data_IF_828848003953
#
_entry.id   IF_828848003953
#
_cell.length_a   1.000
_cell.length_b   1.000
_cell.length_c   1.000
_cell.angle_alpha   90.00
_cell.angle_beta   90.00
_cell.angle_gamma   90.00
#
_symmetry.space_group_name_H-M   'P 1'
#
loop_
_entity.id
_entity.type
_entity.pdbx_description
1 polymer ?
#
# COMPACT_ATOMS: atom_id res chain seq x y z
N UNK A 1 -17.85 5.20 36.41
CA UNK A 1 -17.00 5.27 34.96
C UNK A 1 -16.12 4.22 34.57
N UNK A 2 -16.50 4.02 33.65
CA UNK A 2 -15.48 2.33 32.49
C UNK A 2 -14.06 3.50 32.70
N UNK A 3 -12.88 2.82 33.34
CA UNK A 3 -11.55 3.17 32.80
C UNK A 3 -11.26 2.84 31.80
N UNK A 4 -11.21 3.84 30.80
CA UNK A 4 -11.28 3.35 28.97
C UNK A 4 -9.38 3.28 28.89
N UNK A 5 -8.62 3.79 30.13
CA UNK A 5 -7.21 3.45 29.68
C UNK A 5 -6.79 1.53 29.95
N UNK A 6 -8.37 0.61 30.48
CA UNK A 6 -7.74 -0.39 30.50
C UNK A 6 -8.20 -1.10 29.14
N UNK A 7 -8.71 -0.54 28.01
CA UNK A 7 -8.72 -1.59 26.58
C UNK A 7 -7.59 -1.23 26.37
N UNK A 8 -7.36 -2.25 25.01
CA UNK A 8 -5.53 -2.71 24.45
C UNK A 8 -6.32 -3.07 23.17
N UNK A 9 -5.32 -2.90 22.35
CA UNK A 9 -5.93 -3.27 20.82
C UNK A 9 -6.55 -3.91 20.72
N UNK A 10 -6.26 -5.44 21.32
CA UNK A 10 -6.77 -6.72 20.94
C UNK A 10 -8.41 -6.49 21.29
N UNK A 11 -8.68 -5.45 21.65
CA UNK A 11 -10.51 -5.36 22.61
C UNK A 11 -11.42 -5.06 20.91
N UNK A 12 -10.56 -4.01 20.34
CA UNK A 12 -11.48 -3.59 19.26
C UNK A 12 -11.04 -4.62 17.99
N UNK A 13 -10.55 -5.63 18.08
CA UNK A 13 -10.88 -6.65 16.87
C UNK A 13 -12.09 -7.36 16.60
N UNK A 14 -13.12 -6.90 15.83
CA UNK A 14 -14.57 -7.40 15.32
C UNK A 14 -14.37 -8.95 14.72
N UNK A 15 -13.48 -9.37 14.51
CA UNK A 15 -13.15 -10.48 13.61
C UNK A 15 -11.77 -11.20 14.47
N UNK A 16 -12.05 -12.69 14.12
CA UNK A 16 -10.99 -13.61 14.16
C UNK A 16 -9.92 -13.50 12.89
N UNK A 17 -7.99 -13.86 13.09
CA UNK A 17 -7.17 -13.83 11.98
C UNK A 17 -8.09 -14.68 10.55
N UNK A 18 -8.38 -15.92 11.08
CA UNK A 18 -9.17 -16.97 10.35
C UNK A 18 -10.48 -16.42 8.97
N UNK A 19 -10.88 -15.39 9.93
CA UNK A 19 -11.95 -14.41 9.08
C UNK A 19 -11.15 -13.78 8.33
N UNK A 20 -9.97 -12.89 8.89
CA UNK A 20 -9.23 -11.94 8.06
C UNK A 20 -8.67 -12.59 6.68
N UNK A 21 -7.83 -13.87 6.88
CA UNK A 21 -7.30 -14.22 5.73
C UNK A 21 -8.18 -15.30 5.12
N UNK A 22 -9.23 -15.51 5.13
CA UNK A 22 -10.20 -16.50 3.95
C UNK A 22 -10.61 -15.16 3.44
N UNK A 23 -10.94 -14.45 3.78
CA UNK A 23 -10.99 -13.16 3.08
C UNK A 23 -10.38 -13.05 1.31
N UNK A 24 -8.86 -13.11 1.96
CA UNK A 24 -7.99 -12.80 1.21
C UNK A 24 -8.07 -14.35 -0.24
N UNK A 25 -8.80 -15.35 0.85
CA UNK A 25 -8.57 -16.52 -0.07
C UNK A 25 -9.73 -16.24 -0.89
N UNK A 26 -10.37 -15.63 -0.75
CA UNK A 26 -11.99 -15.40 -1.81
C UNK A 26 -11.79 -14.26 -2.52
N UNK A 27 -10.80 -13.37 -2.22
CA UNK A 27 -10.50 -12.38 -3.34
C UNK A 27 -9.57 -12.73 -4.24
N UNK A 28 -8.43 -13.41 -4.11
CA UNK A 28 -7.85 -14.29 -5.09
C UNK A 28 -8.26 -15.34 -6.18
N UNK A 29 -9.04 -16.40 -5.96
CA UNK A 29 -9.73 -17.16 -6.17
C UNK A 29 -10.89 -16.10 -7.00
N UNK A 30 -11.45 -15.61 -6.60
CA UNK A 30 -12.15 -14.44 -7.62
C UNK A 30 -11.96 -13.49 -8.79
N UNK A 31 -10.13 -13.11 -7.87
CA UNK A 31 -9.30 -12.19 -9.07
C UNK A 31 -9.02 -12.95 -10.14
N UNK A 32 -8.66 -14.13 -9.76
CA UNK A 32 -7.81 -14.68 -11.06
C UNK A 32 -8.16 -14.65 -12.47
N UNK A 33 -7.90 -14.32 -13.42
CA UNK A 33 -5.97 -14.32 -13.24
C UNK A 33 -4.92 -12.84 -13.04
N UNK A 34 -6.14 -11.77 -12.89
CA UNK A 34 -5.83 -10.74 -12.32
C UNK A 34 -4.48 -10.10 -12.05
N UNK A 35 -4.25 -10.96 -11.16
CA UNK A 35 -2.89 -10.75 -10.13
C UNK A 35 -1.81 -10.84 -10.92
N UNK A 36 -1.60 -11.73 -11.90
CA UNK A 36 -0.77 -11.27 -13.13
C UNK A 36 -0.46 -9.85 -14.55
N UNK A 37 -1.72 -9.72 -14.23
CA UNK A 37 -1.67 -8.21 -14.98
C UNK A 37 -1.57 -7.32 -13.95
N UNK A 38 -1.89 -7.58 -12.82
CA UNK A 38 -1.55 -6.35 -11.55
C UNK A 38 0.20 -6.52 -11.17
N UNK A 39 0.66 -7.36 -10.98
CA UNK A 39 2.30 -7.62 -11.26
C UNK A 39 3.01 -6.91 -12.15
N UNK A 40 2.28 -7.55 -13.67
CA UNK A 40 3.12 -6.80 -14.67
C UNK A 40 2.92 -5.59 -14.60
N UNK A 41 2.16 -4.94 -14.25
CA UNK A 41 1.42 -3.60 -14.06
C UNK A 41 2.42 -2.36 -13.04
N UNK A 42 3.01 -3.47 -11.84
CA UNK A 42 3.87 -3.17 -10.69
C UNK A 42 5.50 -2.89 -11.64
N UNK A 43 5.73 -4.18 -12.75
CA UNK A 43 6.76 -4.42 -12.96
C UNK A 43 7.28 -2.78 -14.21
N UNK A 44 5.78 -2.83 -14.67
CA UNK A 44 5.83 -1.40 -15.88
C UNK A 44 6.38 -0.17 -14.84
N UNK A 45 5.67 0.00 -14.14
CA UNK A 45 5.72 1.24 -13.38
C UNK A 45 7.53 1.36 -12.67
N UNK A 46 7.68 0.30 -12.42
CA UNK A 46 9.29 0.34 -11.97
C UNK A 46 10.33 0.46 -12.82
N UNK A 47 9.87 -0.28 -14.38
CA UNK A 47 10.60 0.23 -15.83
C UNK A 47 10.28 1.63 -16.10
N UNK A 48 8.88 2.15 -15.88
CA UNK A 48 9.00 3.75 -15.89
C UNK A 48 9.51 4.41 -15.53
N UNK A 49 9.67 4.27 -14.30
CA UNK A 49 10.56 5.10 -12.83
C UNK A 49 12.04 4.96 -13.91
N UNK A 50 12.57 3.93 -13.92
CA UNK A 50 14.17 3.27 -14.50
C UNK A 50 14.22 4.20 -15.24
N UNK A 51 13.19 3.86 -16.79
CA UNK A 51 13.75 4.38 -18.45
C UNK A 51 13.51 6.17 -18.80
N UNK A 52 12.13 6.76 -18.00
CA UNK A 52 11.33 8.16 -17.92
C UNK A 52 11.47 8.26 -19.21
N UNK A 53 10.37 7.73 -20.20
CA UNK A 53 9.93 8.36 -21.72
C UNK A 53 9.31 9.34 -21.28
N UNK A 54 8.82 10.26 -22.52
CA UNK A 54 7.48 11.23 -22.51
C UNK A 54 6.87 10.98 -21.41
N UNK A 55 6.16 11.71 -20.82
CA UNK A 55 4.73 11.12 -19.99
C UNK A 55 5.22 10.33 -19.01
N UNK A 56 6.10 9.82 -18.88
CA UNK A 56 5.86 8.72 -17.87
C UNK A 56 5.45 8.57 -16.29
N UNK A 57 5.69 9.84 -15.79
CA UNK A 57 4.97 10.39 -14.64
C UNK A 57 3.72 10.38 -14.45
N UNK A 58 2.77 10.50 -15.72
CA UNK A 58 1.43 10.38 -16.18
C UNK A 58 0.83 9.18 -15.76
N UNK A 59 2.04 8.21 -16.82
CA UNK A 59 1.55 6.55 -17.11
C UNK A 59 1.34 5.78 -15.32
N UNK A 60 2.59 6.19 -14.60
CA UNK A 60 2.83 5.82 -13.54
C UNK A 60 1.65 6.18 -12.53
N UNK A 61 1.42 7.55 -12.66
CA UNK A 61 -0.27 8.26 -11.58
C UNK A 61 -1.11 7.46 -11.88
N UNK A 62 -1.51 7.40 -13.66
CA UNK A 62 -2.66 6.75 -13.73
C UNK A 62 -2.27 5.16 -13.08
N UNK A 63 -1.66 4.04 -13.73
CA UNK A 63 -1.73 3.06 -13.03
C UNK A 63 -1.81 2.83 -11.35
N UNK A 64 -0.90 3.88 -10.96
CA UNK A 64 -1.28 3.65 -9.71
C UNK A 64 -2.75 4.28 -8.95
N UNK A 65 -3.14 5.01 -9.29
CA UNK A 65 -4.66 5.81 -9.15
C UNK A 65 -5.68 4.45 -9.65
N UNK A 66 -5.46 3.70 -10.76
CA UNK A 66 -6.66 2.50 -10.92
C UNK A 66 -6.17 1.35 -9.94
N UNK A 67 -5.09 1.17 -9.74
CA UNK A 67 -4.82 0.03 -8.38
C UNK A 67 -5.20 0.54 -7.11
N UNK A 68 -5.40 1.70 -6.79
CA UNK A 68 -5.68 2.27 -5.44
C UNK A 68 -7.21 2.34 -5.35
N UNK A 69 -7.85 2.64 -6.96
CA UNK A 69 -9.42 3.04 -7.25
C UNK A 69 -9.93 1.36 -6.83
N UNK A 70 -9.45 0.82 -7.53
CA UNK A 70 -9.38 -0.95 -7.51
C UNK A 70 -9.84 -1.38 -5.91
N UNK A 71 -8.35 -1.75 -5.59
CA UNK A 71 -8.26 -1.65 -3.96
C UNK A 71 -8.94 -1.51 -3.31
N UNK A 72 -9.45 -0.73 -3.47
CA UNK A 72 -10.43 0.44 -2.30
C UNK A 72 -11.54 0.07 -2.48
N UNK A 73 -12.06 0.00 -3.83
CA UNK A 73 -13.81 -0.39 -3.72
C UNK A 73 -13.92 -2.26 -3.93
N UNK A 74 -12.70 -2.83 -4.40
CA UNK A 74 -12.95 -4.37 -4.48
C UNK A 74 -12.67 -4.90 -2.74
N UNK A 75 -11.83 -4.99 -2.15
CA UNK A 75 -11.31 -5.62 -0.82
C UNK A 75 -11.85 -4.73 -0.23
N UNK A 76 -11.56 -3.65 -0.16
CA UNK A 76 -11.45 -2.75 1.50
C UNK A 76 -13.35 -2.22 1.41
N UNK A 77 -13.83 -2.08 0.58
CA UNK A 77 -15.16 -1.60 0.73
C UNK A 77 -16.08 -2.84 0.77
N UNK A 78 -16.18 -3.95 -0.46
CA UNK A 78 -16.79 -4.81 -1.01
C UNK A 78 -16.86 -5.49 0.37
N UNK A 79 -15.46 -6.41 0.82
CA UNK A 79 -15.01 -7.17 1.38
C UNK A 79 -14.88 -7.01 2.77
N UNK A 80 -13.79 -5.86 3.08
CA UNK A 80 -13.03 -6.20 3.99
C UNK A 80 -14.15 -5.15 4.89
N UNK A 81 -14.75 -3.98 4.54
CA UNK A 81 -15.76 -3.17 5.77
C UNK A 81 -17.24 -4.48 6.11
N UNK A 82 -17.16 -5.27 5.55
CA UNK A 82 -18.59 -6.03 5.99
C UNK A 82 -17.99 -7.13 7.25
N UNK A 83 -16.65 -7.06 7.55
CA UNK A 83 -16.07 -7.96 8.51
C UNK A 83 -15.53 -6.62 9.87
N UNK A 84 -15.16 -5.47 9.73
CA UNK A 84 -14.82 -3.96 10.23
C UNK A 84 -15.83 -3.28 9.62
N UNK A 85 -16.79 -2.90 10.43
CA UNK A 85 -17.18 -1.51 9.88
C UNK A 85 -16.10 -0.60 9.63
N UNK A 86 -15.25 -0.30 10.69
CA UNK A 86 -14.16 1.10 10.39
C UNK A 86 -14.10 1.39 9.08
N UNK A 87 -13.55 0.13 8.15
CA UNK A 87 -13.64 0.39 6.65
C UNK A 87 -14.21 0.85 5.62
N UNK A 88 -15.79 0.90 6.11
CA UNK A 88 -16.24 1.52 5.30
C UNK A 88 -15.95 3.07 5.29
N UNK A 89 -14.84 3.72 6.46
CA UNK A 89 -14.68 5.23 6.18
C UNK A 89 -13.00 5.24 5.90
N UNK A 90 -12.73 4.26 5.75
CA UNK A 90 -10.99 3.95 4.96
C UNK A 90 -10.80 3.76 4.03
N UNK A 91 -12.11 3.23 3.35
CA UNK A 91 -12.12 2.54 1.79
C UNK A 91 -12.37 4.30 1.00
N UNK A 92 -13.09 5.20 1.15
CA UNK A 92 -13.31 6.02 0.34
C UNK A 92 -11.84 7.39 0.52
N UNK A 93 -11.21 7.20 1.07
CA UNK A 93 -8.97 7.73 1.08
C UNK A 93 -8.84 6.77 -0.08
N UNK A 94 -9.03 5.27 0.02
CA UNK A 94 -7.95 4.93 -1.37
C UNK A 94 -8.91 5.63 -2.74
N UNK A 95 -10.14 6.48 -3.06
CA UNK A 95 -10.25 6.76 -3.90
C UNK A 95 -9.98 7.93 -4.36
N UNK A 96 -10.18 8.80 -2.86
CA UNK A 96 -9.22 10.04 -3.05
C UNK A 96 -7.59 10.30 -3.27
N UNK A 97 -6.97 9.21 -3.02
CA UNK A 97 -5.62 9.05 -3.39
C UNK A 97 -5.54 8.66 -4.42
N UNK A 98 -6.74 7.98 -5.36
CA UNK A 98 -6.51 7.89 -6.67
C UNK A 98 -6.78 9.49 -7.56
N UNK A 99 -7.78 10.24 -6.97
CA UNK A 99 -8.05 11.39 -7.65
C UNK A 99 -6.81 12.33 -7.57
N UNK A 100 -6.41 12.35 -6.22
CA UNK A 100 -5.05 12.65 -6.03
C UNK A 100 -3.98 12.17 -6.76
N UNK A 101 -3.76 11.36 -7.38
CA UNK A 101 -2.80 10.83 -8.34
C UNK A 101 -2.99 11.76 -9.43
N UNK A 102 -3.94 11.54 -10.12
CA UNK A 102 -4.39 12.02 -11.52
C UNK A 102 -4.69 12.97 -11.99
N UNK A 103 -4.64 14.29 -10.34
CA UNK A 103 -4.90 15.54 -10.47
C UNK A 103 -3.09 16.04 -10.04
N UNK A 104 -2.25 15.25 -9.30
CA UNK A 104 -1.16 15.67 -9.48
C UNK A 104 -0.10 15.59 -10.31
N UNK A 105 -0.69 14.42 -11.25
CA UNK A 105 -0.03 13.94 -12.86
C UNK A 105 -0.39 15.43 -13.86
N UNK A 106 -1.84 15.57 -13.76
CA UNK A 106 -2.00 16.26 -14.59
C UNK A 106 -1.63 17.84 -14.66
N UNK A 107 -1.23 18.13 -13.36
CA UNK A 107 -0.66 19.20 -13.32
C UNK A 107 0.90 19.90 -13.58
N UNK A 108 1.68 18.74 -13.79
CA UNK A 108 2.68 18.50 -13.99
C UNK A 108 3.69 18.59 -12.68
N UNK A 109 3.01 18.15 -11.72
CA UNK A 109 2.95 17.65 -9.74
C UNK A 109 4.09 16.62 -9.35
N UNK A 110 4.40 16.03 -10.39
CA UNK A 110 4.92 14.10 -10.38
C UNK A 110 5.70 14.09 -11.27
N UNK A 111 7.45 14.17 -10.98
CA UNK A 111 8.55 14.07 -11.66
C UNK A 111 9.07 13.13 -11.20
N UNK A 112 9.91 12.03 -11.99
CA UNK A 112 10.39 10.83 -11.11
C UNK A 112 11.96 11.26 -11.59
N UNK A 113 12.25 12.36 -11.50
CA UNK A 113 13.73 12.53 -11.70
C UNK A 113 15.09 12.44 -11.34
N UNK A 114 14.79 12.10 -9.71
CA UNK A 114 15.61 11.81 -8.70
C UNK A 114 16.57 10.77 -8.67
N UNK A 115 17.87 11.08 -8.35
CA UNK A 115 18.79 9.87 -8.23
C UNK A 115 19.77 9.91 -6.90
N UNK A 116 19.16 10.70 -5.73
CA UNK A 116 19.62 10.48 -4.27
C UNK A 116 19.37 8.96 -3.51
N UNK A 117 19.47 8.66 -3.02
CA UNK A 117 20.12 7.44 -1.62
C UNK A 117 18.04 7.05 -1.21
N UNK A 118 17.87 8.02 -1.32
CA UNK A 118 16.09 8.35 -1.15
C UNK A 118 15.54 7.59 -2.08
N UNK A 119 15.64 8.47 -3.29
CA UNK A 119 14.84 7.38 -4.66
C UNK A 119 15.31 5.89 -4.59
N UNK A 120 16.72 5.93 -4.42
CA UNK A 120 17.07 4.05 -4.56
C UNK A 120 16.46 3.46 -3.67
N UNK A 121 16.20 3.98 -2.64
CA UNK A 121 15.35 3.25 -0.76
C UNK A 121 14.41 3.55 -1.76
N UNK A 122 13.37 4.40 -1.83
CA UNK A 122 12.14 3.92 -2.42
C UNK A 122 12.04 2.46 -3.22
N UNK A 123 13.01 2.76 -4.70
CA UNK A 123 12.31 2.31 -5.42
C UNK A 123 13.09 -0.03 -4.23
N UNK A 124 13.49 0.47 -3.65
CA UNK A 124 13.80 -0.89 -2.90
C UNK A 124 12.74 -1.73 -2.16
N UNK A 125 11.93 -0.03 -2.03
CA UNK A 125 10.73 -0.57 -1.18
C UNK A 125 9.55 -0.80 -2.03
N UNK A 126 9.43 -0.31 -2.61
CA UNK A 126 8.55 -0.50 -4.21
C UNK A 126 8.78 -2.00 -4.13
N UNK A 127 9.94 -3.08 -4.49
CA UNK A 127 10.26 -4.13 -5.12
C UNK A 127 9.72 -4.70 -4.08
N UNK A 128 10.20 -4.46 -2.76
CA UNK A 128 9.49 -5.17 -1.35
C UNK A 128 8.26 -5.65 -1.60
N UNK A 129 7.19 -4.58 -1.65
CA UNK A 129 5.79 -4.40 -1.98
C UNK A 129 5.28 -5.54 -3.17
N UNK A 130 5.89 -5.14 -4.23
CA UNK A 130 5.91 -6.01 -5.61
C UNK A 130 5.75 -7.66 -5.45
N UNK A 131 7.25 -7.72 -4.53
CA UNK A 131 7.48 -9.13 -4.73
C UNK A 131 7.66 -9.98 -3.38
N UNK A 132 8.54 -9.40 -2.64
CA UNK A 132 8.49 -10.29 -0.93
C UNK A 132 7.55 -10.29 -0.61
N UNK A 133 6.40 -8.93 -0.43
CA UNK A 133 5.19 -9.02 0.51
C UNK A 133 4.23 -10.25 0.53
N UNK A 134 3.95 -10.53 -1.46
CA UNK A 134 3.44 -11.78 -1.59
C UNK A 134 3.63 -12.91 -1.30
N UNK A 135 4.96 -13.32 -0.68
CA UNK A 135 5.77 -14.38 -0.82
C UNK A 135 5.58 -14.43 0.69
N UNK A 136 5.20 -13.77 1.87
CA UNK A 136 5.17 -13.56 2.94
C UNK A 136 4.48 -15.03 3.44
N UNK A 137 2.86 -14.97 3.12
CA UNK A 137 1.87 -16.19 3.82
C UNK A 137 2.81 -17.46 4.10
N UNK A 138 3.42 -18.26 2.99
CA UNK A 138 3.91 -19.81 3.48
C UNK A 138 4.91 -19.53 4.41
N UNK A 139 5.65 -18.39 4.44
CA UNK A 139 7.33 -18.39 5.50
C UNK A 139 6.50 -18.53 6.71
N UNK A 140 4.84 -17.81 7.06
CA UNK A 140 4.37 -17.86 8.50
C UNK A 140 3.40 -19.31 8.75
N UNK A 141 2.97 -20.09 7.80
CA UNK A 141 2.52 -21.61 7.89
C UNK A 141 1.25 -21.03 7.07
N UNK A 142 0.95 -19.79 6.16
CA UNK A 142 -0.45 -19.69 5.65
C UNK A 142 -0.06 -20.06 4.32
N UNK A 143 -1.47 -20.52 3.50
CA UNK A 143 -1.50 -21.18 2.41
C UNK A 143 -1.22 -19.90 1.02
N UNK A 144 -0.94 -20.31 0.41
CA UNK A 144 -0.57 -19.19 -1.15
C UNK A 144 -1.74 -18.98 -1.61
N UNK A 145 -3.02 -19.32 -1.38
CA UNK A 145 -4.38 -18.78 -1.57
C UNK A 145 -4.75 -17.52 -0.57
N UNK A 146 -3.79 -17.71 0.73
CA UNK A 146 -4.09 -16.04 1.41
C UNK A 146 -3.09 -15.35 0.81
N UNK A 147 -2.04 -15.00 -0.27
CA UNK A 147 -1.44 -14.14 -0.52
C UNK A 147 -2.16 -12.90 -1.44
N UNK A 148 -1.17 -11.83 -0.18
CA UNK A 148 -1.75 -10.39 -0.37
C UNK A 148 -0.57 -9.74 -2.05
N UNK A 149 -1.50 -9.74 -2.72
CA UNK A 149 -1.00 -9.76 -4.34
C UNK A 149 -1.13 -8.30 -4.34
N UNK A 150 0.35 -7.45 -4.92
CA UNK A 150 0.59 -6.32 -5.27
C UNK A 150 -1.05 -5.87 -6.48
N UNK A 151 -1.83 -4.86 -6.22
CA UNK A 151 -2.81 -4.27 -7.09
C UNK A 151 -4.25 -4.84 -6.69
N UNK A 152 -4.09 -6.26 -5.55
CA UNK A 152 -5.44 -6.70 -4.97
C UNK A 152 -5.62 -6.62 -3.77
N UNK A 153 -4.25 -6.74 -2.95
CA UNK A 153 -4.10 -6.19 -1.64
C UNK A 153 -3.54 -4.80 -1.41
N UNK A 154 -4.35 -4.15 -0.05
CA UNK A 154 -3.97 -3.14 -0.07
C UNK A 154 -2.59 -2.03 0.56
N UNK A 155 -1.64 -3.37 1.60
CA UNK A 155 -0.15 -3.70 1.89
C UNK A 155 0.56 -3.43 1.08
N UNK A 156 0.68 -4.75 0.37
CA UNK A 156 1.36 -4.04 -0.50
C UNK A 156 1.05 -3.77 -2.04
N UNK A 157 0.25 -3.21 -2.06
CA UNK A 157 0.01 -2.31 -3.18
C UNK A 157 0.32 -0.07 -2.47
N UNK A 158 0.06 -0.31 -1.16
CA UNK A 158 0.64 1.03 -0.42
C UNK A 158 1.99 0.84 -0.35
N UNK A 159 2.37 -0.10 0.44
CA UNK A 159 4.29 -0.13 0.24
C UNK A 159 5.16 -0.08 -0.84
N UNK A 160 4.52 -0.25 -2.24
CA UNK A 160 4.79 -0.18 -3.42
C UNK A 160 4.52 1.17 -3.88
N UNK A 161 3.32 1.40 -3.71
CA UNK A 161 3.29 3.05 -3.92
C UNK A 161 4.14 4.58 -3.17
N UNK A 162 4.75 4.02 -1.82
CA UNK A 162 5.12 4.81 -1.49
C UNK A 162 6.67 4.92 -1.37
N UNK A 163 7.35 3.71 -1.99
CA UNK A 163 8.20 3.48 -2.82
C UNK A 163 8.20 4.34 -4.17
N UNK A 164 7.85 4.23 -4.99
CA UNK A 164 7.29 5.09 -6.03
C UNK A 164 7.24 6.73 -5.60
N UNK A 165 6.55 7.05 -4.64
CA UNK A 165 6.42 8.38 -4.74
C UNK A 165 7.72 9.01 -3.74
N UNK A 166 8.48 7.79 -3.35
CA UNK A 166 9.40 8.31 -2.38
C UNK A 166 11.39 9.01 -3.87
N UNK A 167 10.44 8.44 -4.95
CA UNK A 167 11.50 8.21 -5.80
C UNK A 167 10.68 9.77 -6.94
N UNK A 168 10.06 10.74 -6.51
CA UNK A 168 9.30 11.46 -7.25
C UNK A 168 9.48 12.98 -6.30
N UNK A 169 9.34 13.60 -7.20
CA UNK A 169 9.56 15.18 -6.97
C UNK A 169 7.98 15.80 -7.31
N UNK A 170 8.27 16.59 -6.54
CA UNK A 170 6.88 17.87 -6.76
C UNK A 170 6.27 18.11 -5.18
N UNK A 171 5.58 19.05 -5.15
CA UNK A 171 5.10 20.01 -4.33
C UNK A 171 3.64 18.80 -3.43
N UNK A 172 2.81 17.89 -4.23
CA UNK A 172 2.41 17.35 -4.06
C UNK A 172 2.88 16.10 -3.20
N UNK A 173 3.59 15.50 -3.43
CA UNK A 173 4.21 14.74 -3.34
C UNK A 173 4.10 13.86 -1.28
N UNK A 174 4.31 15.01 -0.63
CA UNK A 174 3.58 14.45 0.92
C UNK A 174 2.62 14.59 1.23
N UNK A 175 1.27 15.14 0.22
CA UNK A 175 0.19 14.86 0.22
C UNK A 175 0.22 13.39 -0.03
N UNK A 176 0.54 12.80 -1.34
CA UNK A 176 0.28 11.46 -1.68
C UNK A 176 0.55 10.41 -0.94
N UNK A 177 1.82 10.90 0.16
CA UNK A 177 2.41 9.68 0.83
C UNK A 177 1.19 9.61 2.06
N UNK A 178 0.44 10.45 2.45
CA UNK A 178 -0.43 10.50 3.64
C UNK A 178 -1.18 9.10 3.80
N UNK A 179 -1.81 8.93 2.55
CA UNK A 179 -3.08 8.30 2.67
C UNK A 179 -2.05 6.42 2.50
N UNK A 180 -1.00 6.10 1.88
CA UNK A 180 -0.44 5.29 2.40
C UNK A 180 0.04 4.79 3.35
N UNK A 181 0.64 5.82 4.22
CA UNK A 181 1.18 5.99 5.27
C UNK A 181 0.22 5.38 6.44
N UNK A 182 -0.59 5.83 6.64
CA UNK A 182 -2.02 5.68 7.21
C UNK A 182 -2.38 4.51 7.16
N UNK A 183 -2.87 4.51 6.38
CA UNK A 183 -3.03 3.01 5.54
C UNK A 183 -2.13 1.82 6.26
N UNK A 184 -0.71 1.41 6.06
CA UNK A 184 0.06 0.65 6.37
C UNK A 184 0.43 0.79 7.95
N UNK A 185 0.45 2.48 8.66
CA UNK A 185 0.38 2.30 9.84
C UNK A 185 -1.24 1.39 10.94
N UNK A 186 -2.41 1.81 10.09
CA UNK A 186 -3.50 0.67 10.20
C UNK A 186 -3.67 -0.70 10.14
N UNK A 187 -3.08 -0.99 8.92
CA UNK A 187 -2.94 -2.72 8.81
C UNK A 187 -1.84 -2.93 10.15
N UNK A 188 -0.69 -2.70 9.69
CA UNK A 188 0.41 -2.57 10.63
C UNK A 188 -0.12 -3.12 12.27
N UNK A 189 -0.93 -2.48 12.79
CA UNK A 189 -1.44 -2.22 14.29
C UNK A 189 -2.27 -3.51 14.18
N UNK A 190 -3.27 -3.63 13.22
CA UNK A 190 -4.33 -4.76 13.01
C UNK A 190 -3.37 -5.69 13.10
N UNK A 191 -2.64 -6.19 12.20
CA UNK A 191 -2.21 -7.39 12.12
C UNK A 191 -1.31 -7.79 13.68
N UNK A 192 -0.72 -6.63 14.32
CA UNK A 192 -0.07 -6.81 15.36
C UNK A 192 -1.02 -7.14 16.66
N UNK A 193 -2.19 -7.07 16.69
CA UNK A 193 -3.28 -7.23 17.59
C UNK A 193 -3.88 -8.28 17.46
N UNK A 194 -3.64 -8.84 16.13
CA UNK A 194 -3.75 -10.29 15.85
C UNK A 194 -2.93 -10.92 16.25
N UNK A 195 -1.57 -10.25 16.62
CA UNK A 195 -0.70 -11.28 16.95
C UNK A 195 0.09 -12.08 16.03
N UNK A 196 0.15 -11.58 14.40
CA UNK A 196 0.71 -11.84 13.31
C UNK A 196 1.92 -11.27 12.97
N UNK A 197 2.75 -12.35 12.73
CA UNK A 197 4.08 -11.98 12.83
C UNK A 197 4.36 -11.23 11.31
N UNK A 198 3.72 -11.09 10.29
CA UNK A 198 3.46 -10.47 9.47
C UNK A 198 3.48 -8.25 10.04
N UNK A 199 2.97 -8.38 10.65
CA UNK A 199 2.76 -6.89 11.30
C UNK A 199 4.28 -6.06 10.88
N UNK A 200 5.24 -6.61 11.16
CA UNK A 200 6.63 -5.78 11.54
C UNK A 200 6.51 -5.20 10.42
N UNK A 201 6.53 -5.53 8.93
CA UNK A 201 6.58 -5.42 7.18
C UNK A 201 6.12 -3.89 7.09
N UNK A 202 4.70 -3.93 7.02
CA UNK A 202 3.88 -2.75 7.26
C UNK A 202 4.33 -1.42 7.98
N UNK A 203 5.05 -1.58 8.72
CA UNK A 203 5.74 -0.75 10.04
C UNK A 203 6.43 0.01 10.00
N UNK A 204 7.24 -1.33 9.23
CA UNK A 204 8.91 -1.09 9.02
C UNK A 204 8.68 0.01 7.19
N UNK A 205 7.75 -0.30 6.26
CA UNK A 205 7.95 0.24 5.39
C UNK A 205 7.45 1.90 5.80
N UNK A 206 6.83 1.96 6.35
CA UNK A 206 5.76 3.28 7.11
C UNK A 206 7.45 4.12 7.38
N UNK A 207 7.85 3.60 8.40
CA UNK A 207 8.56 3.92 9.17
C UNK A 207 9.98 4.65 8.28
N UNK A 208 10.36 3.40 7.48
CA UNK A 208 11.57 3.36 6.28
C UNK A 208 11.50 4.70 5.77
N UNK A 209 9.73 4.83 5.20
CA UNK A 209 9.57 5.80 4.36
C UNK A 209 9.45 7.30 5.03
N UNK A 210 9.22 7.05 6.18
CA UNK A 210 8.85 9.09 6.94
C UNK A 210 11.13 9.31 7.12
N UNK A 211 11.52 7.93 7.58
CA UNK A 211 13.19 8.58 8.00
C UNK A 211 13.92 8.68 6.73
N UNK A 212 13.44 7.85 5.30
CA UNK A 212 13.94 8.96 4.02
C UNK A 212 13.19 9.79 3.80
N UNK A 213 12.17 10.39 4.03
CA UNK A 213 11.58 11.58 3.97
C UNK A 213 12.17 12.79 5.24
N UNK A 214 12.84 12.79 6.28
CA UNK A 214 12.75 13.60 7.03
C UNK A 214 14.59 13.39 6.86
N UNK A 215 15.35 12.53 6.89
CA UNK A 215 16.96 12.46 5.98
C UNK A 215 16.89 13.51 4.79
N UNK A 216 16.04 13.43 4.55
CA UNK A 216 15.85 13.87 2.40
C UNK A 216 15.90 15.39 3.10
N UNK A 217 15.37 15.99 4.13
CA UNK A 217 14.82 17.49 4.33
C UNK A 217 16.09 17.77 5.33
N UNK A 218 16.69 17.36 5.87
CA UNK A 218 18.25 17.43 6.31
C UNK A 218 19.07 17.52 5.30
N UNK A 219 19.70 16.90 4.36
CA UNK A 219 20.50 17.04 4.04
C UNK A 219 20.23 18.15 2.59
N UNK A 220 19.12 19.01 2.79
CA UNK A 220 18.83 19.73 1.32
C UNK A 220 19.27 20.73 2.62
#
# INVERSE_FOLDING_TARGET
MSEWWTYRLEDFLLFSPRVYWRMFELANAAFWPLQLLTLAAGLAIVLLVLRRPRRHGLWIALVLAGLFAFVGWSLLWRRYAAINWAIAYVAPAFGLQALLLVFGAARGGLAFDRRDLAARLGLLIAVIGLVVYPLLPPLFGRPWASAEVFGIAPDPTAIAALGVLLAASGVLVPLLLAIPLLWLLLSGLTLHAMGDPQAWLPLLAAAATVAAMTLRRIAR
#
